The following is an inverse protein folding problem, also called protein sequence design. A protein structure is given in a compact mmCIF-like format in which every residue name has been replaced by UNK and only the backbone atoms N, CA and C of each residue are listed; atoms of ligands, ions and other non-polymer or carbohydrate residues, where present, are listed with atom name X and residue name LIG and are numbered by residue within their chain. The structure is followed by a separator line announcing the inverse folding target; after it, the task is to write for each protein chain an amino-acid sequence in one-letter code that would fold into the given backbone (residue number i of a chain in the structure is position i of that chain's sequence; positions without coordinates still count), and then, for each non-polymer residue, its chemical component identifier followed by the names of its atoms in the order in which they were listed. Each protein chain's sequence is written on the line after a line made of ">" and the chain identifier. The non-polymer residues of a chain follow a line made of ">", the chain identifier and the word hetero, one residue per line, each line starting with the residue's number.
data_IF_650130714844
#
_entry.id   IF_650130714844
#
_cell.length_a   1.000
_cell.length_b   1.000
_cell.length_c   1.000
_cell.angle_alpha   90.00
_cell.angle_beta   90.00
_cell.angle_gamma   90.00
#
_symmetry.space_group_name_H-M   'P 1'
#
loop_
_entity.id
_entity.type
_entity.pdbx_description
1 polymer ?
#
# COMPACT_ATOMS: atom_id res chain seq x y z
N UNK A 1 -36.69 -5.45 16.18
CA UNK A 1 -37.38 -6.63 14.32
C UNK A 1 -36.39 -6.37 13.80
N UNK A 2 -36.06 -6.67 12.72
CA UNK A 2 -35.02 -6.30 11.62
C UNK A 2 -35.64 -4.71 11.00
N UNK A 3 -35.07 -3.86 10.85
CA UNK A 3 -34.99 -2.41 10.33
C UNK A 3 -34.55 -2.18 8.71
N UNK A 4 -35.29 -1.68 7.86
CA UNK A 4 -35.30 -0.66 6.74
C UNK A 4 -33.61 -1.01 6.97
N UNK A 5 -33.36 -0.16 7.71
CA UNK A 5 -31.42 -0.08 7.38
C UNK A 5 -30.61 -1.02 7.86
N UNK A 6 -31.07 -1.98 8.64
CA UNK A 6 -30.24 -3.35 8.33
C UNK A 6 -30.93 -4.59 7.05
N UNK A 7 -32.18 -4.13 6.70
CA UNK A 7 -32.42 -4.46 5.02
C UNK A 7 -31.55 -3.80 4.06
N UNK A 8 -31.43 -2.85 4.00
CA UNK A 8 -30.04 -1.99 3.55
C UNK A 8 -28.61 -2.69 3.25
N UNK A 9 -28.36 -2.66 4.90
CA UNK A 9 -27.18 -2.86 5.13
C UNK A 9 -26.87 -4.13 4.09
N UNK A 10 -27.89 -5.26 4.76
CA UNK A 10 -27.62 -6.91 4.23
C UNK A 10 -28.13 -7.47 2.75
N UNK A 11 -28.79 -5.89 2.24
CA UNK A 11 -29.02 -5.71 0.40
C UNK A 11 -27.43 -5.68 -0.35
N UNK A 12 -27.16 -4.43 0.34
CA UNK A 12 -25.78 -4.13 -0.17
C UNK A 12 -24.64 -4.98 0.06
N UNK A 13 -24.54 -5.06 1.06
CA UNK A 13 -23.48 -6.99 1.25
C UNK A 13 -23.60 -8.36 0.12
N UNK A 14 -24.56 -8.35 -0.41
CA UNK A 14 -25.19 -9.15 -1.61
C UNK A 14 -25.14 -9.25 -2.71
N UNK A 15 -24.62 -7.47 -2.88
CA UNK A 15 -24.47 -7.05 -4.18
C UNK A 15 -23.44 -7.92 -4.90
N UNK A 16 -22.38 -8.07 -4.55
CA UNK A 16 -21.56 -8.72 -4.85
C UNK A 16 -21.74 -9.90 -5.69
N UNK A 17 -22.62 -10.65 -5.00
CA UNK A 17 -23.23 -12.15 -5.41
C UNK A 17 -24.08 -11.64 -6.93
N UNK A 18 -24.83 -10.03 -6.95
CA UNK A 18 -25.86 -10.05 -7.77
C UNK A 18 -24.86 -10.14 -9.14
N UNK A 19 -23.70 -8.98 -9.15
CA UNK A 19 -22.88 -9.28 -10.43
C UNK A 19 -21.95 -10.00 -10.29
N UNK A 20 -22.13 -10.92 -9.71
CA UNK A 20 -21.33 -12.28 -10.08
C UNK A 20 -22.12 -13.32 -10.93
N UNK A 21 -23.34 -13.23 -10.27
CA UNK A 21 -24.78 -13.76 -11.07
C UNK A 21 -25.24 -13.21 -12.41
N UNK A 22 -24.70 -12.35 -12.72
CA UNK A 22 -25.21 -11.60 -13.94
C UNK A 22 -23.72 -11.91 -15.06
N UNK A 23 -22.74 -12.73 -14.95
CA UNK A 23 -21.55 -13.62 -15.15
C UNK A 23 -21.75 -14.83 -15.54
N UNK A 24 -22.83 -15.45 -15.10
CA UNK A 24 -23.33 -17.05 -14.48
C UNK A 24 -24.38 -16.86 -15.30
N UNK A 25 -25.02 -15.98 -16.13
CA UNK A 25 -26.40 -15.87 -16.25
C UNK A 25 -27.08 -17.07 -15.35
N UNK A 26 -27.46 -16.76 -14.02
CA UNK A 26 -28.31 -16.69 -13.16
C UNK A 26 -29.48 -16.03 -12.67
N UNK A 27 -30.49 -16.02 -12.80
CA UNK A 27 -31.55 -15.57 -12.07
C UNK A 27 -31.36 -15.65 -10.54
N UNK A 28 -31.34 -14.33 -9.95
CA UNK A 28 -31.27 -14.97 -8.48
C UNK A 28 -32.26 -13.56 -8.23
N UNK A 29 -33.62 -13.75 -8.79
CA UNK A 29 -34.82 -13.26 -8.04
C UNK A 29 -35.74 -14.45 -7.85
N UNK A 30 -36.71 -14.70 -6.56
CA UNK A 30 -36.35 -13.50 -5.60
C UNK A 30 -35.30 -13.19 -4.85
N UNK A 31 -34.90 -12.41 -4.21
CA UNK A 31 -33.69 -12.32 -3.16
C UNK A 31 -34.15 -12.04 -1.91
N UNK A 32 -34.10 -13.05 -0.62
CA UNK A 32 -34.33 -13.68 0.01
C UNK A 32 -33.63 -12.59 1.17
N UNK A 33 -33.70 -11.90 2.16
CA UNK A 33 -32.69 -10.87 3.29
C UNK A 33 -33.33 -11.65 4.81
N UNK A 34 -32.43 -12.66 5.01
CA UNK A 34 -32.61 -13.00 6.23
C UNK A 34 -32.54 -12.14 7.59
N UNK A 35 -33.34 -12.36 8.76
CA UNK A 35 -33.48 -11.26 9.54
C UNK A 35 -33.74 -11.93 11.20
N UNK A 36 -33.86 -10.78 11.90
CA UNK A 36 -34.70 -11.01 13.56
C UNK A 36 -36.08 -10.44 13.58
N UNK A 37 -36.97 -11.68 13.43
CA UNK A 37 -38.50 -11.39 12.80
C UNK A 37 -39.16 -11.15 14.35
N UNK A 38 -38.38 -11.78 15.59
CA UNK A 38 -39.13 -11.65 16.93
C UNK A 38 -39.46 -10.19 16.93
N UNK A 39 -41.04 -10.39 17.34
CA UNK A 39 -41.34 -9.11 18.21
C UNK A 39 -40.88 -8.66 19.31
N UNK A 40 -40.41 -7.52 19.79
CA UNK A 40 -40.25 -6.73 20.83
C UNK A 40 -41.47 -7.12 22.00
N UNK A 41 -41.19 -6.99 23.15
CA UNK A 41 -41.87 -7.43 24.53
C UNK A 41 -42.56 -6.37 24.83
N UNK A 42 -42.48 -4.93 24.15
CA UNK A 42 -42.73 -3.76 24.46
C UNK A 42 -44.14 -3.91 22.89
N UNK A 43 -45.65 -3.65 23.24
CA UNK A 43 -46.14 -3.76 22.43
C UNK A 43 -46.36 -2.35 21.48
N UNK A 44 -46.35 -0.93 21.94
CA UNK A 44 -45.95 0.23 21.43
C UNK A 44 -44.67 0.34 20.62
N UNK A 45 -43.35 -0.65 21.14
CA UNK A 45 -42.34 -0.70 19.72
C UNK A 45 -42.63 -1.28 19.09
N UNK A 46 -43.42 -2.54 19.17
CA UNK A 46 -43.38 -3.64 18.00
C UNK A 46 -44.38 -2.54 16.98
N UNK A 47 -45.19 -1.72 17.52
CA UNK A 47 -46.20 -1.38 16.31
C UNK A 47 -45.12 -0.34 15.65
N UNK A 48 -44.85 0.53 16.09
CA UNK A 48 -43.57 1.63 15.62
C UNK A 48 -42.60 0.82 14.74
N UNK A 49 -41.96 -0.55 14.87
CA UNK A 49 -41.00 -0.96 14.48
C UNK A 49 -41.68 -1.04 12.82
N UNK A 50 -42.91 -2.31 13.06
CA UNK A 50 -43.88 -2.79 12.04
C UNK A 50 -44.26 -1.55 10.73
N UNK A 51 -44.74 -0.49 11.91
CA UNK A 51 -45.16 0.89 10.88
C UNK A 51 -43.96 1.21 9.94
N UNK A 52 -43.00 1.44 10.95
CA UNK A 52 -41.56 1.87 10.10
C UNK A 52 -41.11 0.68 8.69
N UNK A 53 -41.90 -1.11 8.75
CA UNK A 53 -40.87 -1.37 7.65
C UNK A 53 -42.17 -1.48 6.93
N UNK A 54 -43.35 -1.54 7.00
CA UNK A 54 -44.17 -1.34 6.15
C UNK A 54 -43.94 0.09 5.07
N UNK A 55 -43.97 1.44 5.57
CA UNK A 55 -43.88 2.59 5.30
C UNK A 55 -42.10 2.71 4.20
N UNK A 56 -41.57 2.07 4.54
CA UNK A 56 -40.12 1.47 3.51
C UNK A 56 -40.50 0.23 2.77
N UNK A 57 -41.64 -0.41 2.53
CA UNK A 57 -41.57 -1.08 1.82
C UNK A 57 -42.44 -1.01 0.27
N UNK A 58 -41.89 -2.13 -0.37
CA UNK A 58 -42.70 -1.57 -2.00
C UNK A 58 -44.13 -1.35 -2.23
N UNK A 59 -44.96 -2.02 -0.88
CA UNK A 59 -46.19 -1.15 -1.38
C UNK A 59 -46.45 -0.28 -1.09
N UNK A 60 -45.57 0.70 -0.37
CA UNK A 60 -45.98 2.44 0.14
C UNK A 60 -44.74 3.00 -0.52
N UNK A 61 -43.73 2.66 -1.48
CA UNK A 61 -42.76 3.31 -1.92
C UNK A 61 -42.29 3.16 -3.56
N UNK A 62 -43.39 2.04 -4.18
CA UNK A 62 -43.38 1.65 -5.61
C UNK A 62 -42.35 1.02 -5.53
N UNK A 63 -41.33 0.87 -5.08
CA UNK A 63 -40.03 0.00 -5.42
C UNK A 63 -39.21 -0.73 -3.62
N UNK A 64 -38.58 -1.51 -4.12
CA UNK A 64 -38.05 -2.01 -2.45
C UNK A 64 -37.91 -3.57 -2.26
N UNK A 65 -38.44 -3.84 -1.07
CA UNK A 65 -38.39 -5.22 -0.31
C UNK A 65 -39.99 -5.47 -0.27
N UNK A 66 -40.42 -6.42 -0.41
CA UNK A 66 -41.99 -6.81 -0.33
C UNK A 66 -42.05 -7.72 1.29
N UNK A 67 -42.93 -7.71 2.06
CA UNK A 67 -42.92 -8.72 3.09
C UNK A 67 -43.87 -9.47 3.57
N UNK A 68 -43.56 -10.74 3.41
CA UNK A 68 -44.33 -11.84 3.37
C UNK A 68 -44.90 -11.44 4.68
N UNK A 69 -46.45 -11.98 5.65
CA UNK A 69 -47.02 -12.13 6.95
C UNK A 69 -46.98 -13.35 6.69
N UNK A 70 -46.97 -13.91 8.00
CA UNK A 70 -47.88 -15.06 8.62
C UNK A 70 -48.71 -14.53 9.67
N UNK A 71 -50.04 -15.15 10.06
CA UNK A 71 -50.92 -15.21 11.24
C UNK A 71 -50.82 -15.97 12.15
N UNK A 72 -50.28 -15.61 13.56
CA UNK A 72 -50.36 -16.25 14.57
C UNK A 72 -51.03 -16.02 15.49
N UNK A 73 -51.83 -17.17 16.15
CA UNK A 73 -52.27 -16.24 17.42
C UNK A 73 -50.89 -16.36 18.67
N UNK A 74 -51.27 -15.27 19.42
CA UNK A 74 -50.32 -14.94 20.80
C UNK A 74 -51.48 -16.07 21.54
N UNK A 75 -50.30 -15.95 22.97
CA UNK A 75 -50.96 -16.76 24.53
C UNK A 75 -52.37 -15.48 24.75
N UNK A 76 -52.03 -14.97 24.89
CA UNK A 76 -53.69 -13.97 24.88
C UNK A 76 -55.10 -13.68 24.17
N UNK A 77 -54.73 -14.75 22.67
CA UNK A 77 -55.98 -14.67 21.97
C UNK A 77 -55.72 -13.76 21.28
N UNK A 78 -55.17 -12.84 20.72
CA UNK A 78 -54.83 -11.66 19.69
C UNK A 78 -54.16 -12.37 18.77
N UNK A 79 -55.02 -12.31 17.67
CA UNK A 79 -53.94 -12.40 16.45
C UNK A 79 -53.41 -11.21 15.75
N UNK A 80 -52.14 -11.74 15.57
CA UNK A 80 -51.54 -10.89 14.49
C UNK A 80 -50.71 -10.98 13.59
N UNK A 81 -50.55 -10.72 13.04
CA UNK A 81 -49.39 -10.73 11.64
C UNK A 81 -48.12 -10.10 11.54
N UNK A 82 -47.18 -11.20 11.49
CA UNK A 82 -46.00 -11.33 12.00
C UNK A 82 -45.33 -11.17 10.85
N UNK A 83 -44.19 -10.90 10.32
CA UNK A 83 -43.53 -10.67 8.97
C UNK A 83 -42.94 -12.12 9.32
N UNK A 84 -42.41 -12.71 7.94
CA UNK A 84 -42.23 -14.52 7.75
C UNK A 84 -41.15 -13.86 6.72
N UNK A 85 -41.29 -13.31 5.68
CA UNK A 85 -40.16 -12.95 4.89
C UNK A 85 -40.14 -11.91 4.24
N UNK A 86 -38.91 -11.34 4.22
CA UNK A 86 -38.26 -10.18 3.37
C UNK A 86 -37.77 -10.61 2.46
N UNK A 87 -37.79 -10.22 1.14
CA UNK A 87 -37.57 -10.11 -0.45
C UNK A 87 -37.61 -9.28 -1.31
N UNK A 88 -36.71 -9.37 -2.06
CA UNK A 88 -37.05 -8.37 -3.20
C UNK A 88 -37.35 -9.17 -4.52
N UNK A 89 -38.48 -8.86 -5.54
CA UNK A 89 -38.95 -9.41 -6.32
C UNK A 89 -38.63 -9.33 -7.89
N UNK A 90 -38.04 -8.11 -7.74
CA UNK A 90 -37.46 -8.50 -9.38
C UNK A 90 -35.87 -7.29 -9.09
N UNK A 91 -34.99 -7.51 -10.15
CA UNK A 91 -34.06 -6.52 -9.96
C UNK A 91 -33.99 -4.67 -9.87
N UNK A 92 -34.95 -4.67 -10.65
CA UNK A 92 -35.44 -3.74 -10.51
C UNK A 92 -35.49 -2.98 -9.05
N UNK A 93 -36.38 -3.57 -8.47
CA UNK A 93 -36.41 -2.91 -6.73
C UNK A 93 -35.36 -2.96 -6.07
N UNK A 94 -34.66 -4.26 -6.06
CA UNK A 94 -33.37 -4.42 -5.65
C UNK A 94 -32.26 -3.13 -5.73
N UNK A 95 -32.01 -3.07 -6.93
CA UNK A 95 -31.02 -2.09 -7.24
C UNK A 95 -31.41 -0.52 -6.64
N UNK A 96 -32.70 -0.27 -7.03
CA UNK A 96 -33.28 1.03 -6.77
C UNK A 96 -32.99 1.05 -5.06
N UNK A 97 -33.44 -0.09 -4.11
CA UNK A 97 -33.54 -0.01 -3.06
C UNK A 97 -31.61 0.69 -2.56
N UNK A 98 -30.97 -0.15 -3.06
CA UNK A 98 -29.56 -0.29 -2.73
C UNK A 98 -28.93 1.56 -3.21
N UNK A 99 -29.13 2.17 -4.32
CA UNK A 99 -29.09 3.06 -5.24
C UNK A 99 -28.19 2.51 -6.15
N UNK A 100 -28.23 1.75 -6.44
CA UNK A 100 -26.79 0.72 -7.92
C UNK A 100 -26.98 0.59 -8.88
N UNK A 101 -28.19 0.85 -9.61
CA UNK A 101 -28.46 0.79 -11.26
C UNK A 101 -26.94 1.17 -12.16
N UNK A 102 -26.85 2.36 -11.86
CA UNK A 102 -25.98 3.03 -12.74
C UNK A 102 -24.37 1.94 -12.76
N UNK A 103 -24.19 1.65 -11.37
CA UNK A 103 -23.19 0.95 -11.21
C UNK A 103 -22.99 -0.86 -11.53
N UNK A 104 -24.51 -1.27 -11.43
CA UNK A 104 -24.56 -2.58 -11.79
C UNK A 104 -24.74 -2.71 -13.63
N UNK A 105 -25.32 -1.38 -14.04
CA UNK A 105 -25.48 -1.12 -15.75
C UNK A 105 -23.74 -1.18 -15.93
N UNK A 106 -23.01 -0.21 -15.63
CA UNK A 106 -21.66 -0.45 -16.16
C UNK A 106 -20.62 -1.52 -15.73
N UNK A 107 -21.03 -2.15 -14.71
CA UNK A 107 -20.55 -3.47 -14.78
C UNK A 107 -20.98 -4.65 -15.85
N UNK A 108 -22.52 -4.22 -16.28
CA UNK A 108 -22.66 -5.50 -17.38
C UNK A 108 -21.58 -4.95 -18.63
N UNK A 109 -21.49 -3.62 -18.87
CA UNK A 109 -20.41 -3.23 -20.17
C UNK A 109 -19.39 -3.11 -19.80
N UNK A 110 -19.10 -3.37 -18.85
CA UNK A 110 -16.93 -3.46 -18.66
C UNK A 110 -16.99 -5.34 -19.02
N UNK A 111 -17.45 -5.88 -18.32
CA UNK A 111 -17.59 -7.62 -18.13
C UNK A 111 -17.79 -8.04 -19.46
N UNK A 112 -18.40 -7.43 -19.91
CA UNK A 112 -18.76 -7.92 -21.76
C UNK A 112 -17.52 -7.44 -22.19
N UNK A 113 -17.25 -5.96 -22.38
CA UNK A 113 -16.01 -5.40 -23.10
C UNK A 113 -14.72 -6.54 -22.73
N UNK A 114 -14.57 -6.70 -21.47
CA UNK A 114 -13.05 -7.65 -21.09
C UNK A 114 -13.56 -9.02 -22.10
N UNK A 115 -14.65 -9.63 -21.86
CA UNK A 115 -15.03 -11.47 -21.90
C UNK A 115 -15.16 -11.23 -23.26
N UNK A 116 -15.40 -10.53 -24.31
CA UNK A 116 -15.19 -10.12 -25.84
C UNK A 116 -13.85 -10.89 -26.06
N UNK A 117 -13.18 -10.11 -25.49
CA UNK A 117 -11.73 -10.03 -25.58
C UNK A 117 -10.83 -11.12 -25.10
N UNK A 118 -11.20 -11.26 -23.98
CA UNK A 118 -10.56 -12.63 -23.07
C UNK A 118 -11.44 -13.21 -22.43
N UNK A 119 -12.05 -14.05 -22.62
CA UNK A 119 -13.09 -14.84 -22.42
C UNK A 119 -12.27 -15.98 -21.05
N UNK A 120 -11.29 -16.07 -20.85
CA UNK A 120 -10.40 -16.73 -19.64
C UNK A 120 -10.44 -15.84 -18.06
N UNK A 121 -11.07 -14.49 -18.28
CA UNK A 121 -11.01 -14.04 -16.87
C UNK A 121 -12.72 -14.06 -16.43
N UNK A 122 -13.43 -14.78 -16.96
CA UNK A 122 -14.83 -15.08 -16.80
C UNK A 122 -14.64 -15.64 -15.07
N UNK A 123 -14.01 -16.14 -14.57
CA UNK A 123 -13.91 -16.68 -13.32
C UNK A 123 -13.48 -15.67 -12.44
N UNK A 124 -12.16 -14.73 -12.83
CA UNK A 124 -12.02 -13.39 -12.00
C UNK A 124 -12.65 -12.56 -11.88
N UNK A 125 -13.79 -12.67 -12.71
CA UNK A 125 -15.32 -11.28 -12.77
C UNK A 125 -15.76 -12.13 -11.85
N UNK A 126 -16.27 -13.15 -11.81
CA UNK A 126 -17.40 -13.86 -10.99
C UNK A 126 -16.56 -14.09 -9.51
N UNK A 127 -15.43 -14.29 -9.01
CA UNK A 127 -15.03 -14.18 -7.92
C UNK A 127 -14.17 -12.87 -7.40
N UNK A 128 -14.28 -11.68 -8.08
CA UNK A 128 -13.81 -10.44 -7.87
C UNK A 128 -15.04 -9.36 -8.87
N UNK A 129 -16.32 -9.49 -8.29
CA UNK A 129 -16.64 -8.16 -9.54
C UNK A 129 -16.45 -6.44 -8.49
N UNK A 130 -15.99 -6.53 -7.32
CA UNK A 130 -15.79 -5.46 -6.83
C UNK A 130 -14.17 -4.29 -7.87
N UNK A 131 -13.19 -5.52 -8.47
CA UNK A 131 -12.43 -5.38 -9.27
C UNK A 131 -13.11 -4.62 -10.19
N UNK A 132 -13.85 -5.33 -10.99
CA UNK A 132 -14.58 -4.45 -12.47
C UNK A 132 -14.93 -3.11 -11.65
N UNK A 133 -15.81 -3.05 -10.71
CA UNK A 133 -16.68 -2.00 -10.67
C UNK A 133 -15.55 -0.96 -10.03
N UNK A 134 -14.52 -1.48 -9.32
CA UNK A 134 -13.46 -0.15 -8.82
C UNK A 134 -12.59 0.58 -10.14
N UNK A 135 -12.86 -0.29 -11.18
CA UNK A 135 -11.84 0.02 -12.58
C UNK A 135 -13.11 1.30 -13.74
N UNK A 136 -14.00 1.03 -13.42
CA UNK A 136 -15.02 1.74 -14.35
C UNK A 136 -14.79 2.90 -14.75
N UNK A 137 -14.69 2.88 -16.39
CA UNK A 137 -14.11 3.90 -17.07
C UNK A 137 -12.59 4.28 -17.08
N UNK A 138 -11.95 3.22 -16.83
CA UNK A 138 -10.81 2.43 -17.07
C UNK A 138 -10.57 1.79 -18.65
N UNK A 139 -11.03 0.85 -18.46
CA UNK A 139 -10.78 -0.91 -19.12
C UNK A 139 -10.66 -0.58 -20.38
N UNK A 140 -10.68 0.46 -21.34
CA UNK A 140 -10.36 0.38 -22.26
C UNK A 140 -8.93 0.38 -22.15
N UNK A 141 -8.05 1.59 -21.54
CA UNK A 141 -7.04 1.60 -21.27
C UNK A 141 -6.46 0.22 -20.62
N UNK A 142 -6.85 -0.31 -19.70
CA UNK A 142 -6.70 -1.73 -19.05
C UNK A 142 -6.37 -2.65 -20.32
N UNK A 143 -7.33 -2.66 -21.17
CA UNK A 143 -7.42 -3.36 -22.15
C UNK A 143 -6.23 -3.27 -23.28
N UNK A 144 -5.97 -2.17 -23.65
CA UNK A 144 -4.65 -1.43 -24.70
C UNK A 144 -3.49 -2.63 -23.85
N UNK A 145 -3.12 -2.32 -22.79
CA UNK A 145 -2.13 -2.85 -21.86
C UNK A 145 -1.84 -3.73 -21.99
N UNK A 146 -2.92 -4.84 -21.83
CA UNK A 146 -3.11 -6.77 -21.83
C UNK A 146 -2.95 -7.07 -23.18
N UNK A 147 -3.37 -6.37 -24.40
CA UNK A 147 -3.04 -7.07 -25.44
C UNK A 147 -1.87 -6.60 -26.15
N UNK A 148 -0.83 -5.56 -25.53
CA UNK A 148 0.45 -5.33 -25.72
C UNK A 148 1.15 -6.06 -25.32
N UNK A 149 1.07 -6.76 -24.05
CA UNK A 149 1.91 -7.65 -23.24
C UNK A 149 1.62 -9.16 -23.99
N UNK A 150 0.43 -9.81 -24.10
CA UNK A 150 -0.26 -10.73 -24.95
C UNK A 150 0.55 -10.92 -26.47
N UNK A 151 0.72 -9.83 -27.08
CA UNK A 151 1.90 -9.77 -28.18
C UNK A 151 3.27 -9.77 -27.96
N UNK A 152 3.90 -9.04 -27.54
CA UNK A 152 5.36 -8.79 -26.51
C UNK A 152 5.21 -9.45 -24.86
N UNK A 153 4.92 -11.02 -24.85
CA UNK A 153 5.00 -11.08 -22.97
C UNK A 153 6.56 -10.44 -22.39
N UNK A 154 7.91 -10.28 -23.01
CA UNK A 154 8.71 -10.14 -22.53
C UNK A 154 9.49 -8.55 -22.86
N UNK A 155 8.61 -7.77 -23.05
CA UNK A 155 9.18 -6.67 -23.72
C UNK A 155 10.89 -6.16 -23.58
N UNK A 156 11.27 -6.26 -22.39
CA UNK A 156 13.16 -5.90 -22.21
C UNK A 156 12.76 -4.24 -22.01
N UNK A 157 11.85 -3.48 -21.91
CA UNK A 157 11.95 -2.43 -21.80
C UNK A 157 11.04 -1.63 -20.79
N UNK A 158 11.34 -0.37 -20.36
CA UNK A 158 11.03 0.39 -19.45
C UNK A 158 9.45 0.61 -19.43
N UNK A 159 8.70 0.40 -18.42
CA UNK A 159 7.27 1.24 -18.38
C UNK A 159 7.13 2.09 -19.31
N UNK A 160 8.37 2.89 -19.50
CA UNK A 160 7.88 4.24 -19.78
C UNK A 160 7.95 4.59 -21.60
N UNK A 161 8.68 3.43 -21.95
CA UNK A 161 9.78 3.09 -23.14
C UNK A 161 8.51 2.50 -24.19
N UNK A 162 7.63 1.42 -22.89
CA UNK A 162 6.38 0.89 -24.43
C UNK A 162 5.33 1.34 -24.93
N UNK A 163 5.53 1.35 -26.34
CA UNK A 163 4.73 1.85 -27.41
C UNK A 163 3.42 1.06 -27.58
N UNK A 164 2.76 1.96 -26.43
CA UNK A 164 1.19 1.66 -26.25
C UNK A 164 1.19 3.70 -26.16
N UNK A 165 -0.18 3.95 -26.96
CA UNK A 165 -0.95 5.29 -27.22
C UNK A 165 -1.48 5.34 -25.74
N UNK A 166 -1.08 5.19 -24.76
CA UNK A 166 -1.55 5.57 -23.20
C UNK A 166 -0.27 6.42 -22.39
N UNK A 167 -0.90 7.07 -21.55
CA UNK A 167 0.18 8.08 -20.70
C UNK A 167 0.73 7.03 -20.02
N UNK A 168 1.93 6.91 -20.16
CA UNK A 168 3.12 6.02 -18.98
C UNK A 168 2.43 5.34 -17.71
N UNK A 169 2.33 7.42 -16.87
CA UNK A 169 1.89 6.95 -15.35
C UNK A 169 0.31 6.14 -15.02
N UNK A 170 -0.54 5.52 -16.12
CA UNK A 170 -1.40 5.16 -16.35
C UNK A 170 -0.90 3.43 -15.94
N UNK A 171 -0.26 3.02 -16.31
CA UNK A 171 0.54 1.14 -15.86
C UNK A 171 0.80 1.50 -14.80
N UNK A 172 2.13 2.92 -14.44
CA UNK A 172 2.49 2.93 -13.00
C UNK A 172 1.39 3.19 -12.05
N UNK A 173 0.10 3.64 -12.15
CA UNK A 173 -0.77 3.76 -10.63
C UNK A 173 -1.45 1.66 -10.81
N UNK A 174 -1.79 1.66 -12.33
CA UNK A 174 -2.69 0.07 -12.18
C UNK A 174 -2.27 -1.63 -11.74
N UNK A 175 -0.97 -1.01 -11.81
CA UNK A 175 0.02 -2.48 -12.21
C UNK A 175 -0.74 -3.25 -11.04
N UNK A 176 -1.73 -3.25 -10.13
CA UNK A 176 -2.33 -4.03 -8.97
C UNK A 176 -3.22 -5.05 -10.02
N UNK A 177 -4.34 -4.27 -10.48
CA UNK A 177 -4.85 -4.91 -11.30
C UNK A 177 -4.47 -5.36 -12.81
N UNK A 178 -3.67 -4.95 -13.42
CA UNK A 178 -2.87 -5.20 -14.68
C UNK A 178 -2.41 -6.57 -14.05
N UNK A 179 -1.48 -7.00 -13.18
CA UNK A 179 -0.89 -7.88 -12.77
C UNK A 179 -1.97 -9.49 -12.62
N UNK A 180 -2.98 -9.10 -11.82
CA UNK A 180 -3.89 -9.64 -11.78
C UNK A 180 -4.93 -10.35 -12.89
N UNK A 181 -5.02 -9.74 -14.24
CA UNK A 181 -5.45 -10.20 -14.89
C UNK A 181 -4.14 -10.73 -16.10
N UNK A 182 -2.94 -9.94 -16.50
CA UNK A 182 -2.39 -10.63 -16.99
C UNK A 182 -1.69 -12.14 -16.35
N UNK A 183 -1.62 -12.36 -15.16
CA UNK A 183 -1.37 -13.65 -14.67
C UNK A 183 -2.41 -14.54 -14.71
N UNK A 184 -3.67 -14.37 -15.30
CA UNK A 184 -4.97 -15.40 -15.75
C UNK A 184 -3.95 -15.25 -17.19
N UNK A 185 -3.91 -14.12 -17.97
CA UNK A 185 -4.20 -14.33 -19.45
C UNK A 185 -2.86 -15.03 -20.40
N UNK A 186 -1.31 -14.22 -19.34
CA UNK A 186 -0.55 -15.50 -19.64
C UNK A 186 -0.31 -16.57 -19.11
N UNK A 187 0.45 -17.36 -19.94
CA UNK A 187 1.12 -18.50 -19.19
C UNK A 187 2.25 -18.75 -18.34
N UNK A 188 1.94 -19.10 -17.18
CA UNK A 188 2.94 -19.17 -16.67
C UNK A 188 4.41 -19.78 -16.86
N UNK A 189 4.58 -20.16 -18.31
CA UNK A 189 5.94 -20.69 -18.96
C UNK A 189 6.45 -18.93 -19.41
N UNK A 190 5.13 -18.42 -19.85
CA UNK A 190 6.33 -17.02 -20.53
C UNK A 190 6.50 -15.54 -19.36
N UNK A 191 5.52 -15.90 -17.95
CA UNK A 191 5.27 -15.00 -16.89
C UNK A 191 7.15 -15.24 -16.23
N UNK A 192 7.85 -14.63 -15.38
CA UNK A 192 9.03 -14.72 -14.76
C UNK A 192 8.16 -15.03 -13.63
N UNK A 193 8.62 -15.58 -12.65
CA UNK A 193 8.53 -15.85 -11.00
C UNK A 193 8.90 -15.21 -9.99
N UNK A 194 8.38 -14.02 -10.14
CA UNK A 194 9.27 -12.58 -9.71
C UNK A 194 7.92 -11.88 -9.29
N UNK A 195 7.80 -11.66 -8.06
CA UNK A 195 7.13 -10.31 -7.29
C UNK A 195 6.70 -9.27 -7.81
N UNK A 196 7.54 -8.45 -8.13
CA UNK A 196 7.74 -7.43 -8.80
C UNK A 196 7.65 -7.41 -9.83
N UNK A 197 6.07 -6.40 -10.34
CA UNK A 197 5.50 -6.04 -11.77
C UNK A 197 7.00 -5.81 -13.02
N UNK A 198 7.12 -5.38 -12.73
CA UNK A 198 8.11 -5.21 -13.76
C UNK A 198 9.13 -6.22 -14.42
N UNK A 199 9.82 -6.87 -13.10
CA UNK A 199 10.62 -8.17 -13.57
C UNK A 199 9.70 -9.40 -14.04
N UNK A 200 8.24 -9.42 -13.47
CA UNK A 200 7.20 -10.29 -13.50
C UNK A 200 7.20 -10.52 -15.31
N UNK A 201 7.04 -9.54 -15.65
CA UNK A 201 6.30 -9.59 -17.39
C UNK A 201 7.67 -8.87 -17.80
N UNK A 202 8.72 -9.14 -17.60
CA UNK A 202 9.31 -9.01 -18.53
C UNK A 202 10.04 -7.76 -18.63
N UNK A 203 9.76 -6.60 -17.82
CA UNK A 203 10.19 -5.55 -17.92
C UNK A 203 11.05 -4.94 -17.70
N UNK A 204 12.06 -3.61 -17.89
CA UNK A 204 13.14 -3.35 -17.44
C UNK A 204 13.10 -2.34 -16.10
N UNK A 205 13.31 -2.69 -14.94
CA UNK A 205 13.11 -1.89 -13.69
C UNK A 205 14.34 -1.12 -13.33
N UNK A 206 13.68 0.51 -12.90
CA UNK A 206 14.31 1.42 -13.05
C UNK A 206 15.46 1.24 -11.60
N UNK A 207 16.67 1.17 -11.79
CA UNK A 207 17.71 0.64 -10.69
C UNK A 207 17.61 2.11 -10.05
N UNK A 208 17.70 1.99 -8.81
CA UNK A 208 18.08 2.57 -7.64
C UNK A 208 19.39 3.50 -8.05
N UNK A 209 19.65 4.31 -8.23
CA UNK A 209 21.04 5.37 -8.02
C UNK A 209 21.59 5.48 -6.47
N UNK A 210 22.82 5.24 -6.33
CA UNK A 210 23.45 5.75 -4.71
C UNK A 210 24.09 7.08 -5.20
N UNK A 211 23.27 7.43 -4.69
CA UNK A 211 24.52 9.08 -4.67
C UNK A 211 25.31 8.92 -3.66
N UNK A 212 26.31 9.56 -3.70
CA UNK A 212 27.50 9.85 -2.66
C UNK A 212 28.70 11.12 -2.77
N UNK A 213 29.20 11.56 -1.83
CA UNK A 213 30.40 12.15 -1.88
C UNK A 213 31.24 11.68 -1.80
N UNK A 214 32.20 12.45 -2.22
CA UNK A 214 33.86 11.94 -2.14
C UNK A 214 34.58 13.17 -0.60
N UNK A 215 34.86 12.60 0.50
CA UNK A 215 34.92 13.25 1.17
C UNK A 215 36.81 13.56 1.45
N UNK A 216 37.57 12.90 0.14
CA UNK A 216 38.78 12.63 0.26
C UNK A 216 39.11 13.39 -1.40
N UNK A 217 39.44 14.93 -1.05
CA UNK A 217 40.09 15.18 -2.10
C UNK A 217 41.01 14.42 -3.68
N UNK A 218 42.08 14.24 -2.64
CA UNK A 218 43.18 13.20 -3.44
C UNK A 218 42.46 11.61 -3.77
N UNK A 219 41.30 11.27 -3.34
CA UNK A 219 40.76 9.92 -3.73
C UNK A 219 40.01 10.53 -5.26
N UNK A 220 38.92 12.05 -4.89
CA UNK A 220 38.32 12.52 -5.77
C UNK A 220 39.09 12.45 -6.98
N UNK A 221 40.19 13.09 -6.76
CA UNK A 221 40.93 13.26 -7.83
C UNK A 221 41.48 12.36 -9.01
N UNK A 222 42.01 10.56 -7.71
CA UNK A 222 43.26 9.88 -8.43
C UNK A 222 42.07 8.99 -9.68
N UNK A 223 40.35 8.62 -8.71
CA UNK A 223 39.37 7.93 -9.36
C UNK A 223 38.27 8.75 -9.76
N UNK A 224 37.88 9.91 -9.88
CA UNK A 224 36.47 10.87 -10.29
C UNK A 224 37.09 12.05 -10.96
N UNK A 225 38.32 12.43 -11.38
CA UNK A 225 38.64 13.56 -12.47
C UNK A 225 38.53 14.45 -11.16
N UNK A 226 38.44 14.60 -9.80
CA UNK A 226 38.30 15.30 -9.30
C UNK A 226 36.99 16.38 -8.73
N UNK A 227 35.59 15.04 -9.38
CA UNK A 227 34.09 15.21 -8.96
C UNK A 227 34.32 14.58 -7.84
N UNK A 228 33.83 15.37 -6.76
CA UNK A 228 33.11 15.06 -5.30
C UNK A 228 32.07 14.98 -5.02
N UNK A 229 30.82 14.97 -5.66
CA UNK A 229 29.72 14.70 -5.72
C UNK A 229 29.02 13.96 -7.16
N UNK A 230 28.16 12.33 -6.68
CA UNK A 230 28.45 11.35 -7.38
C UNK A 230 27.23 11.44 -7.07
N UNK A 231 26.25 10.67 -8.06
CA UNK A 231 25.40 9.32 -8.17
C UNK A 231 25.50 8.12 -9.19
N UNK A 232 25.45 6.54 -8.58
CA UNK A 232 25.67 5.86 -9.91
C UNK A 232 24.65 4.79 -9.48
N UNK A 233 24.16 3.74 -10.83
CA UNK A 233 23.33 2.74 -10.59
C UNK A 233 23.65 1.73 -9.08
N UNK A 234 22.76 1.50 -8.83
CA UNK A 234 23.04 0.24 -7.87
C UNK A 234 24.36 -0.99 -8.06
N UNK A 235 23.96 -1.01 -9.33
CA UNK A 235 25.36 -2.60 -9.90
C UNK A 235 26.40 -1.97 -10.07
N UNK A 236 26.41 -0.66 -10.54
CA UNK A 236 28.07 -0.12 -10.84
C UNK A 236 28.88 0.26 -9.39
N UNK A 237 27.92 1.14 -8.96
CA UNK A 237 28.50 0.98 -6.89
C UNK A 237 28.72 -0.05 -6.03
N UNK A 238 27.80 -1.31 -6.45
CA UNK A 238 28.59 -2.85 -5.59
C UNK A 238 29.54 -2.69 -6.74
N UNK A 239 30.22 -2.68 -7.78
CA UNK A 239 30.94 -3.05 -8.28
C UNK A 239 32.60 -1.89 -7.97
N UNK A 240 32.09 -0.81 -6.87
CA UNK A 240 33.08 0.18 -6.77
C UNK A 240 34.63 -0.53 -6.43
N UNK A 241 35.44 -0.47 -7.09
CA UNK A 241 36.85 -0.80 -6.49
C UNK A 241 37.81 0.16 -5.85
N UNK A 242 37.68 0.97 -5.28
CA UNK A 242 38.29 1.96 -4.22
C UNK A 242 38.30 1.30 -2.89
N UNK A 243 39.72 1.67 -2.48
CA UNK A 243 40.28 1.56 -1.31
C UNK A 243 40.19 2.40 -0.35
N UNK A 244 38.67 2.40 0.84
CA UNK A 244 37.91 3.38 1.86
C UNK A 244 38.22 2.51 2.84
N UNK A 245 38.78 3.71 3.96
CA UNK A 245 38.98 3.67 5.52
C UNK A 245 37.42 3.60 5.81
N UNK A 246 36.18 4.21 5.40
CA UNK A 246 35.02 4.81 5.87
C UNK A 246 34.09 5.26 5.23
N UNK A 247 32.98 4.99 5.94
CA UNK A 247 31.57 5.04 4.74
C UNK A 247 30.54 5.96 6.13
N UNK A 248 29.82 7.08 5.76
CA UNK A 248 29.31 7.39 6.47
C UNK A 248 27.73 7.38 6.01
N UNK A 249 26.85 7.08 6.66
CA UNK A 249 25.24 6.80 5.58
C UNK A 249 24.64 7.94 6.46
N UNK A 250 23.94 8.99 5.65
CA UNK A 250 22.91 9.74 5.86
C UNK A 250 21.84 9.47 5.15
N UNK A 251 20.51 9.39 6.35
CA UNK A 251 19.50 9.13 6.39
C UNK A 251 18.75 10.04 5.37
N UNK A 252 18.49 11.50 5.48
CA UNK A 252 17.96 12.48 5.39
C UNK A 252 18.63 13.72 3.92
N UNK A 253 17.80 13.76 3.10
CA UNK A 253 18.49 14.72 1.62
C UNK A 253 18.55 16.09 2.01
N UNK A 254 18.22 16.53 3.33
CA UNK A 254 18.54 17.92 3.52
C UNK A 254 19.76 17.85 4.43
N UNK A 255 20.27 16.73 4.66
CA UNK A 255 21.35 16.59 5.71
C UNK A 255 22.38 16.44 4.27
N UNK A 256 21.91 16.70 3.31
CA UNK A 256 23.26 16.92 2.23
C UNK A 256 23.91 18.34 1.99
N UNK A 257 23.15 19.39 2.66
CA UNK A 257 23.84 20.75 2.45
C UNK A 257 24.78 20.62 3.78
N UNK A 258 24.42 20.03 5.17
CA UNK A 258 25.43 19.91 6.13
C UNK A 258 26.52 18.93 5.76
N UNK A 259 26.38 17.64 5.00
CA UNK A 259 27.28 17.18 4.51
C UNK A 259 28.21 17.96 2.93
N UNK A 260 27.53 18.55 2.23
CA UNK A 260 28.30 19.46 1.12
C UNK A 260 29.38 20.42 1.96
N UNK A 261 29.43 20.35 3.20
CA UNK A 261 30.11 20.95 4.34
C UNK A 261 31.32 20.71 5.21
N UNK A 262 30.81 18.85 5.31
CA UNK A 262 31.76 18.05 5.58
C UNK A 262 33.05 18.39 5.09
N UNK A 263 34.18 18.74 6.39
CA UNK A 263 35.98 18.94 6.17
C UNK A 263 36.08 17.46 5.38
N UNK A 264 37.36 17.89 4.99
CA UNK A 264 37.92 17.00 4.11
C UNK A 264 38.19 15.53 5.08
N UNK A 265 38.30 14.29 4.89
CA UNK A 265 38.18 13.24 5.61
C UNK A 265 39.07 12.06 4.41
N UNK A 266 39.97 11.78 5.02
CA UNK A 266 40.99 10.58 4.14
C UNK A 266 40.11 8.98 3.99
N UNK A 267 40.48 9.00 2.75
CA UNK A 267 39.98 7.76 2.99
C UNK A 267 38.24 7.45 2.72
N UNK A 268 37.59 8.61 2.85
CA UNK A 268 36.11 8.31 3.62
C UNK A 268 35.31 8.73 2.14
N UNK A 269 33.85 8.22 2.23
CA UNK A 269 33.03 8.77 1.33
C UNK A 269 31.85 9.11 2.47
N UNK A 270 30.67 9.65 1.89
CA UNK A 270 29.57 9.97 2.91
C UNK A 270 28.80 9.50 1.82
N UNK A 271 27.95 8.77 2.00
CA UNK A 271 26.50 7.90 1.28
C UNK A 271 24.90 8.85 1.39
N UNK A 272 24.17 9.39 0.62
CA UNK A 272 23.10 9.73 1.08
C UNK A 272 21.74 8.94 0.42
N UNK A 273 21.28 8.58 1.72
CA UNK A 273 20.27 7.84 1.78
C UNK A 273 18.74 8.88 1.50
N UNK A 274 17.47 8.07 1.11
CA UNK A 274 16.32 8.36 1.15
C UNK A 274 15.46 7.88 2.02
N UNK A 275 15.72 7.91 3.35
CA UNK A 275 15.14 6.87 4.16
C UNK A 275 15.22 5.09 3.71
N UNK A 276 14.47 4.62 3.73
CA UNK A 276 14.22 3.44 3.61
C UNK A 276 15.07 2.58 2.01
N UNK A 277 16.12 3.39 1.69
CA UNK A 277 16.89 3.33 0.34
C UNK A 277 18.09 2.94 1.24
N UNK A 278 18.04 2.05 2.34
CA UNK A 278 19.41 1.61 3.05
C UNK A 278 19.29 0.34 2.86
N UNK A 279 18.07 -0.01 2.12
CA UNK A 279 17.71 -1.43 2.19
C UNK A 279 18.50 -1.76 1.05
N UNK A 280 18.79 -0.61 -0.42
CA UNK A 280 19.70 -1.03 -1.63
C UNK A 280 21.27 -1.04 -1.27
N UNK A 281 21.59 -0.87 0.72
CA UNK A 281 22.76 -0.92 0.43
C UNK A 281 23.19 -2.37 0.79
N UNK A 282 22.68 -3.31 0.79
CA UNK A 282 22.48 -4.61 1.18
C UNK A 282 23.49 -5.77 0.08
N UNK A 283 24.17 -6.45 0.66
CA UNK A 283 24.93 -7.34 0.02
C UNK A 283 25.88 -6.20 -1.03
N UNK A 284 26.83 -5.41 -0.58
CA UNK A 284 27.41 -4.73 -0.79
C UNK A 284 28.94 -4.81 -0.46
N UNK A 285 29.66 -5.98 -0.69
CA UNK A 285 30.43 -6.32 0.03
C UNK A 285 32.03 -5.76 0.16
N UNK A 286 32.35 -4.52 -0.45
CA UNK A 286 33.20 -3.50 -0.10
C UNK A 286 32.77 -2.92 1.33
N UNK A 287 31.49 -2.55 1.41
CA UNK A 287 31.17 -1.66 2.83
C UNK A 287 31.52 -3.28 3.71
N UNK A 288 31.80 -4.35 3.76
CA UNK A 288 31.80 -5.31 4.99
C UNK A 288 33.65 -4.85 5.54
N UNK A 289 34.56 -4.66 4.68
CA UNK A 289 36.23 -4.05 5.60
C UNK A 289 35.96 -2.96 5.82
N UNK A 290 34.87 -1.36 5.69
CA UNK A 290 35.33 -0.13 6.04
C UNK A 290 34.16 -0.03 7.39
N UNK A 291 34.94 0.70 7.87
CA UNK A 291 33.92 1.34 9.38
C UNK A 291 33.06 2.32 9.00
N UNK A 292 31.87 1.97 8.98
CA UNK A 292 30.22 2.20 8.82
C UNK A 292 30.02 3.31 9.60
N UNK A 293 29.71 4.40 9.65
CA UNK A 293 29.09 5.25 10.25
C UNK A 293 27.82 5.53 9.89
N UNK A 294 26.72 5.35 10.84
CA UNK A 294 25.19 5.79 10.71
C UNK A 294 24.76 7.35 11.45
N UNK A 295 24.16 8.21 10.75
CA UNK A 295 23.32 9.35 11.52
C UNK A 295 22.32 9.39 10.68
N UNK A 296 21.12 9.04 11.36
CA UNK A 296 19.34 9.10 11.57
C UNK A 296 19.17 10.28 12.07
N UNK A 297 17.87 10.52 11.35
CA UNK A 297 16.78 11.29 12.74
C UNK A 297 16.52 10.64 14.21
N UNK A 298 16.66 11.24 14.77
CA UNK A 298 15.81 11.00 16.11
C UNK A 298 14.34 10.39 16.42
N UNK A 299 13.72 9.37 15.38
CA UNK A 299 12.53 8.63 15.78
C UNK A 299 12.39 7.09 15.43
N UNK A 300 11.78 6.84 16.13
CA UNK A 300 11.69 5.01 15.81
C UNK A 300 11.70 4.44 14.53
N UNK A 301 11.59 5.20 13.52
CA UNK A 301 12.24 4.59 11.86
C UNK A 301 13.70 5.15 11.94
N UNK A 302 14.41 6.08 12.49
CA UNK A 302 15.86 6.50 12.41
C UNK A 302 16.26 5.55 13.20
N UNK A 303 16.00 4.54 14.76
CA UNK A 303 16.54 3.45 14.35
C UNK A 303 16.22 2.00 14.64
N UNK A 304 15.30 2.12 13.58
CA UNK A 304 14.57 1.04 13.00
C UNK A 304 15.80 0.63 12.12
N UNK A 305 16.22 1.95 11.36
CA UNK A 305 17.26 1.73 10.05
C UNK A 305 18.42 1.84 10.83
N UNK A 306 18.86 2.14 11.23
CA UNK A 306 20.20 1.27 12.18
C UNK A 306 20.47 0.19 12.66
N UNK A 307 19.21 -0.41 13.28
CA UNK A 307 18.80 -1.84 13.37
C UNK A 307 19.34 -2.57 12.35
N UNK A 308 18.64 -2.25 11.23
CA UNK A 308 18.69 -2.78 9.69
C UNK A 308 20.12 -2.99 9.11
N UNK A 309 20.47 -1.76 8.91
CA UNK A 309 21.93 -1.57 8.69
C UNK A 309 22.90 -2.59 9.34
N UNK A 310 22.69 -2.52 11.17
CA UNK A 310 23.52 -3.64 11.71
C UNK A 310 23.00 -5.39 11.62
N UNK A 311 21.78 -5.21 10.85
CA UNK A 311 21.56 -7.04 10.45
C UNK A 311 22.30 -6.84 9.01
N UNK A 312 22.54 -5.87 7.88
CA UNK A 312 23.65 -6.55 7.15
C UNK A 312 25.08 -6.55 7.24
N UNK A 313 25.30 -5.36 8.27
CA UNK A 313 26.73 -5.32 8.49
C UNK A 313 27.17 -4.65 9.90
N UNK A 314 28.00 -5.90 10.73
CA UNK A 314 28.42 -6.13 12.09
C UNK A 314 29.32 -4.49 12.69
N UNK A 315 29.78 -3.55 11.54
CA UNK A 315 30.75 -2.77 11.73
C UNK A 315 30.36 -1.20 11.72
N UNK A 316 29.40 -1.16 12.12
CA UNK A 316 28.18 0.15 12.11
C UNK A 316 28.41 0.71 13.03
N UNK A 317 28.77 1.92 13.47
CA UNK A 317 28.41 3.08 14.71
C UNK A 317 27.94 3.63 13.99
N UNK A 318 26.86 4.27 15.21
CA UNK A 318 26.20 5.63 15.11
C UNK A 318 26.89 6.83 15.22
N UNK A 319 26.48 7.65 15.37
CA UNK A 319 26.98 9.29 15.34
C UNK A 319 25.94 10.19 15.54
N UNK A 320 26.03 10.93 16.66
CA UNK A 320 25.06 11.81 17.12
C UNK A 320 23.34 11.34 17.38
N UNK A 321 23.96 9.76 17.86
CA UNK A 321 21.69 9.47 18.07
C UNK A 321 22.18 8.85 19.44
N UNK A 322 22.69 9.53 20.31
CA UNK A 322 22.55 9.22 22.20
C UNK A 322 21.99 10.20 22.43
N UNK A 323 21.66 9.91 24.37
CA UNK A 323 21.06 10.75 24.73
C UNK A 323 20.91 12.26 25.04
N UNK A 324 22.56 12.43 25.00
CA UNK A 324 22.94 13.65 25.52
C UNK A 324 22.16 14.88 24.47
N UNK A 325 22.64 13.73 23.15
CA UNK A 325 22.35 14.99 21.88
C UNK A 325 21.02 15.33 21.51
N UNK A 326 20.21 13.72 22.24
CA UNK A 326 18.57 14.35 21.89
C UNK A 326 18.53 15.39 23.31
N UNK A 327 18.24 15.39 24.62
CA UNK A 327 18.21 16.55 25.42
C UNK A 327 18.61 17.55 25.18
N UNK A 328 19.31 17.90 24.63
CA UNK A 328 20.17 19.26 24.18
C UNK A 328 19.63 19.72 23.20
N UNK A 329 18.93 19.01 21.83
CA UNK A 329 18.20 19.61 20.91
C UNK A 329 16.69 19.83 20.83
N UNK A 330 16.33 18.61 21.58
CA UNK A 330 14.90 18.41 21.33
C UNK A 330 13.90 19.25 21.85
N UNK A 331 13.09 19.69 20.64
CA UNK A 331 12.09 21.31 20.69
C UNK A 331 10.54 20.50 20.67
N UNK A 332 10.09 19.19 21.21
CA UNK A 332 8.82 19.22 21.22
C UNK A 332 8.24 18.74 20.04
N UNK A 333 9.04 18.19 19.09
CA UNK A 333 8.59 17.63 17.68
C UNK A 333 7.63 16.05 18.25
N UNK A 334 6.70 15.90 17.21
CA UNK A 334 6.24 14.66 17.13
C UNK A 334 6.48 13.93 16.09
N UNK A 335 6.98 12.37 16.44
CA UNK A 335 7.42 11.11 15.52
C UNK A 335 5.92 10.69 14.48
N UNK A 336 6.29 9.65 14.32
CA UNK A 336 5.61 8.22 13.38
C UNK A 336 5.68 7.27 14.69
N UNK A 337 4.76 6.74 15.09
CA UNK A 337 4.03 5.60 15.58
C UNK A 337 4.52 4.03 14.85
N UNK A 338 5.97 3.52 15.65
CA UNK A 338 6.00 2.30 14.81
C UNK A 338 5.67 0.73 15.86
N UNK A 339 5.28 -0.16 15.37
CA UNK A 339 4.24 -1.01 16.16
C UNK A 339 5.83 -2.32 16.30
N UNK A 340 6.87 -1.91 16.75
CA UNK A 340 7.65 -2.82 17.43
C UNK A 340 8.41 -2.24 19.00
N UNK A 341 8.04 -3.36 19.32
CA UNK A 341 8.84 -2.77 20.77
C UNK A 341 10.47 -3.09 20.93
N UNK A 342 10.80 -3.52 20.37
CA UNK A 342 12.22 -3.70 20.61
C UNK A 342 12.51 -3.73 19.55
N UNK A 343 14.45 -3.47 18.95
CA UNK A 343 14.94 -3.70 18.15
C UNK A 343 16.49 -4.42 17.84
N UNK A 344 16.38 -5.67 17.60
CA UNK A 344 17.65 -6.81 17.91
C UNK A 344 18.85 -5.87 18.12
N UNK A 345 18.78 -5.10 17.07
CA UNK A 345 20.74 -4.87 17.04
C UNK A 345 21.08 -2.99 17.27
N UNK A 346 20.15 -2.94 17.93
CA UNK A 346 20.46 -1.67 18.70
C UNK A 346 21.46 -2.55 20.23
N UNK A 347 22.38 -1.05 20.53
CA UNK A 347 23.35 -1.38 21.75
C UNK A 347 22.29 -0.91 22.73
N UNK A 348 22.20 -0.93 23.79
CA UNK A 348 21.51 -0.89 25.23
C UNK A 348 21.21 0.71 25.22
N UNK A 349 22.23 1.41 25.09
CA UNK A 349 22.09 2.81 25.64
C UNK A 349 20.95 3.47 24.24
N UNK A 350 21.28 2.84 22.96
CA UNK A 350 20.06 3.42 21.74
C UNK A 350 18.74 2.57 21.87
N UNK A 351 18.98 1.02 22.73
CA UNK A 351 17.60 0.78 22.72
C UNK A 351 16.91 1.22 23.54
N UNK A 352 17.59 1.83 25.06
CA UNK A 352 16.60 2.76 25.81
C UNK A 352 16.06 4.06 25.26
N UNK A 353 17.27 4.47 24.74
CA UNK A 353 16.45 5.77 23.95
C UNK A 353 15.27 5.82 22.97
N UNK A 354 15.46 4.74 21.98
CA UNK A 354 14.35 4.38 21.86
C UNK A 354 13.27 3.95 21.78
N UNK A 355 13.47 3.15 23.46
CA UNK A 355 11.73 3.16 23.90
C UNK A 355 11.51 3.98 23.88
N UNK A 356 12.33 5.24 25.17
CA UNK A 356 11.42 6.35 25.30
C UNK A 356 11.10 7.77 24.06
N UNK A 357 11.34 7.08 22.94
CA UNK A 357 10.92 8.24 21.64
C UNK A 357 9.99 7.44 21.32
N UNK A 358 9.90 6.17 21.21
CA UNK A 358 8.66 5.19 20.45
C UNK A 358 7.61 5.65 21.87
N UNK A 359 7.82 5.53 22.93
CA UNK A 359 6.67 5.65 24.16
C UNK A 359 5.98 7.16 23.52
N UNK A 360 6.69 7.80 24.01
CA UNK A 360 6.12 9.58 24.15
C UNK A 360 5.97 10.21 22.26
N UNK A 361 6.02 9.21 21.57
CA UNK A 361 6.31 9.85 20.11
C UNK A 361 7.23 11.56 19.64
N UNK A 362 8.53 10.84 20.16
CA UNK A 362 9.08 12.20 20.19
C UNK A 362 9.73 11.84 18.43
N UNK A 363 10.07 12.82 18.54
CA UNK A 363 10.67 12.93 16.70
C UNK A 363 12.16 14.55 17.49
N UNK A 364 13.47 14.34 16.56
CA UNK A 364 14.40 14.80 16.19
C UNK A 364 15.05 14.83 15.47
N UNK A 365 14.50 15.79 14.38
CA UNK A 365 15.09 15.69 12.78
C UNK A 365 16.92 16.40 12.72
N UNK A 366 17.31 15.87 11.77
CA UNK A 366 18.99 15.95 12.14
C UNK A 366 19.19 17.78 11.87
N UNK A 367 18.61 18.06 11.27
CA UNK A 367 18.66 19.40 11.10
C UNK A 367 18.43 20.61 11.66
N UNK A 368 18.20 20.31 12.74
CA UNK A 368 17.85 20.85 14.31
C UNK A 368 19.56 21.01 15.13
N UNK A 369 20.03 19.78 14.71
CA UNK A 369 21.71 19.63 15.28
C UNK A 369 22.11 21.03 14.83
N UNK A 370 22.65 22.13 15.38
CA UNK A 370 23.91 22.88 14.81
C UNK A 370 24.94 22.30 14.52
N UNK A 371 25.16 23.16 12.94
CA UNK A 371 26.00 22.52 12.31
C UNK A 371 27.63 22.44 13.15
N UNK A 372 28.12 22.99 13.93
CA UNK A 372 29.06 23.09 14.48
C UNK A 372 29.62 21.93 15.06
N UNK A 373 28.70 21.52 16.23
CA UNK A 373 28.34 20.64 16.97
C UNK A 373 28.49 19.42 15.76
N UNK A 374 28.23 19.21 15.10
CA UNK A 374 27.82 18.00 14.03
C UNK A 374 29.53 17.83 13.25
N UNK A 375 30.35 18.62 13.11
CA UNK A 375 31.56 18.86 12.79
C UNK A 375 32.92 19.07 13.85
N UNK A 376 32.33 19.24 14.99
CA UNK A 376 33.17 18.68 16.26
C UNK A 376 32.80 17.05 16.79
N UNK A 377 31.97 16.36 16.14
CA UNK A 377 31.57 14.83 16.75
C UNK A 377 32.52 14.31 15.18
N UNK A 378 32.30 14.34 14.12
CA UNK A 378 32.75 14.35 12.85
C UNK A 378 34.82 14.66 12.88
N UNK A 379 34.77 15.42 12.92
CA UNK A 379 36.26 15.34 13.38
C UNK A 379 37.05 14.74 14.38
N UNK A 380 36.06 13.54 15.42
CA UNK A 380 36.82 12.95 16.20
C UNK A 380 36.58 11.66 16.04
N UNK A 381 36.33 11.21 14.75
CA UNK A 381 36.04 9.88 14.36
C UNK A 381 37.14 9.53 13.42
#
# INVERSE_FOLDING_TARGET
>A
MISPLEIKNKAERSFKNYLSSLVEDIDLFPIEIAGNKKPNKDISVFHKEIEKLVNDSKEKKGYGYSVEYKRVNTRNNAIQDLPQKIYFDTETDYLKFIDKQKEASQFKIDSVMLLVKYPELKNFIISKPNRIVKNAGKWQEIIKVINYFVENPKPDLYIRELPIKIHTKFIERNKGILRELLDIILNNEVVNNEEVFELRFGLKLAEPMIRFKVLDKSLANKYFSGLDDLALPLNLFKNLNIKLSRVIILENKVSLYNALTIPNKKDTIAIFGKGYSVSNLKNICWLEDTQLIYWGDFDAHGFDILSKIRQYYNNVQSILMDRETFDIFYEGDKGKYLDKTELPNLLDEEQELYKYIRENNLRLEQEKIPRDYFIEAFEKL
#
